data_IF_294932375647
#
_entry.id   IF_294932375647
#
_cell.length_a   1.000
_cell.length_b   1.000
_cell.length_c   1.000
_cell.angle_alpha   90.00
_cell.angle_beta   90.00
_cell.angle_gamma   90.00
#
_symmetry.space_group_name_H-M   'P 1'
#
loop_
_entity.id
_entity.type
_entity.pdbx_description
1 polymer ?
#
# COMPACT_ATOMS: atom_id res chain seq x y z
N UNK A 1 6.55 10.12 10.65
CA UNK A 1 6.83 9.43 10.67
C UNK A 1 7.38 8.11 9.00
N UNK A 2 8.55 7.45 9.66
CA UNK A 2 8.41 6.78 8.16
C UNK A 2 8.26 5.15 8.83
N UNK A 3 7.90 4.67 7.88
CA UNK A 3 7.39 3.01 8.71
C UNK A 3 5.91 2.34 7.84
N UNK A 4 6.14 1.33 7.67
CA UNK A 4 4.41 0.47 7.71
C UNK A 4 4.94 -0.76 8.13
N UNK A 5 3.68 -1.08 9.12
CA UNK A 5 4.18 -2.25 10.01
C UNK A 5 2.81 -3.37 9.94
N UNK A 6 2.97 -4.26 10.35
CA UNK A 6 1.65 -5.12 10.26
C UNK A 6 1.43 -5.69 11.85
N UNK A 7 0.50 -6.00 12.25
CA UNK A 7 0.78 -6.45 13.80
C UNK A 7 0.09 -7.89 13.85
N UNK A 8 0.78 -8.75 14.04
CA UNK A 8 1.07 -10.76 13.77
C UNK A 8 0.15 -10.28 15.42
N UNK A 9 -0.91 -11.37 14.97
CA UNK A 9 -1.90 -12.27 16.27
C UNK A 9 -0.86 -13.55 16.00
N UNK A 10 -0.24 -13.69 17.85
CA UNK A 10 0.09 -14.85 18.67
C UNK A 10 -0.88 -15.74 18.61
N UNK A 11 -0.31 -16.97 18.89
CA UNK A 11 -1.46 -17.87 19.53
C UNK A 11 -1.90 -17.73 20.60
N UNK A 12 -3.24 -17.72 20.94
CA UNK A 12 -3.84 -17.23 22.18
C UNK A 12 -2.90 -18.27 23.57
N UNK A 13 -2.80 -17.44 24.98
CA UNK A 13 -2.83 -17.34 25.79
C UNK A 13 -3.59 -18.44 26.67
N UNK A 14 -2.81 -19.33 27.69
CA UNK A 14 -3.79 -20.29 28.41
C UNK A 14 -5.68 -19.68 28.84
N UNK A 15 -4.97 -18.21 28.98
CA UNK A 15 -6.20 -17.83 30.05
C UNK A 15 -6.91 -17.29 28.61
N UNK A 16 -6.91 -17.45 27.61
CA UNK A 16 -7.84 -16.99 26.02
C UNK A 16 -7.63 -15.57 25.84
N UNK A 17 -6.59 -14.97 26.40
CA UNK A 17 -5.87 -13.85 25.78
C UNK A 17 -5.35 -13.60 24.24
N UNK A 18 -5.62 -12.94 23.62
CA UNK A 18 -4.32 -12.49 22.58
C UNK A 18 -3.50 -11.63 22.63
N UNK A 19 -2.44 -11.59 21.79
CA UNK A 19 -1.02 -10.66 21.39
C UNK A 19 -0.54 -10.77 20.60
N UNK A 20 -0.26 -9.51 20.39
CA UNK A 20 0.16 -9.04 18.70
C UNK A 20 1.32 -8.67 18.87
N UNK A 21 2.46 -9.62 17.75
CA UNK A 21 3.67 -8.76 17.83
C UNK A 21 3.70 -7.62 16.38
N UNK A 22 4.49 -7.00 16.59
CA UNK A 22 4.87 -5.69 15.63
C UNK A 22 5.66 -6.20 14.68
N UNK A 23 5.25 -6.37 13.50
CA UNK A 23 6.56 -6.50 12.09
C UNK A 23 6.71 -5.15 11.38
N UNK A 24 7.61 -5.08 10.82
CA UNK A 24 8.28 -4.19 10.13
C UNK A 24 7.86 -4.72 8.53
N UNK A 25 7.06 -3.96 7.72
CA UNK A 25 7.18 -4.50 6.37
C UNK A 25 7.59 -3.95 5.61
N UNK A 26 8.23 -2.33 5.48
CA UNK A 26 8.65 -1.22 4.76
C UNK A 26 9.28 -0.13 5.67
N UNK A 27 10.86 0.74 5.86
CA UNK A 27 10.85 1.29 6.45
C UNK A 27 11.05 2.66 5.99
N UNK A 28 11.37 2.40 4.73
CA UNK A 28 11.58 3.61 3.44
C UNK A 28 10.03 4.11 3.26
N UNK A 29 8.69 3.67 3.69
CA UNK A 29 7.66 4.20 3.24
C UNK A 29 7.26 5.53 4.00
N UNK A 30 6.46 6.23 3.57
CA UNK A 30 6.18 6.85 4.68
C UNK A 30 4.62 7.99 4.25
N UNK A 31 3.90 8.56 4.96
CA UNK A 31 2.58 9.31 5.05
C UNK A 31 1.61 8.47 4.08
N UNK A 32 1.09 6.87 4.14
CA UNK A 32 0.50 6.47 3.81
C UNK A 32 -0.87 6.77 4.63
N UNK A 33 -1.76 6.46 3.88
CA UNK A 33 -3.27 7.12 4.21
C UNK A 33 -4.38 6.14 4.17
N UNK A 34 -4.24 5.16 3.12
CA UNK A 34 -4.82 4.24 3.00
C UNK A 34 -3.90 2.76 2.08
N UNK A 35 -4.87 2.05 2.52
CA UNK A 35 -4.70 0.51 2.09
C UNK A 35 -5.83 -0.59 1.80
N UNK A 36 -5.32 -1.16 0.62
CA UNK A 36 -6.65 -2.48 0.11
C UNK A 36 -5.41 -3.61 0.05
N UNK A 37 -6.70 -4.49 -0.12
CA UNK A 37 -6.30 -6.02 0.36
C UNK A 37 -7.00 -6.64 -1.09
N UNK A 38 -6.11 -7.00 -2.18
CA UNK A 38 -6.93 -7.39 -3.32
C UNK A 38 -5.70 -7.93 -4.13
N UNK A 39 -6.35 -9.23 -5.20
CA UNK A 39 -5.67 -9.46 -5.92
C UNK A 39 -4.72 -9.02 -7.31
N UNK A 40 -4.04 -8.53 -7.26
CA UNK A 40 -3.96 -7.46 -8.42
C UNK A 40 -2.86 -8.22 -9.37
N UNK A 41 -2.50 -9.52 -9.00
CA UNK A 41 -1.37 -10.09 -10.50
C UNK A 41 -1.64 -11.54 -10.52
N UNK A 42 -3.14 -11.46 -10.18
CA UNK A 42 -3.99 -13.08 -10.69
C UNK A 42 -3.42 -14.12 -10.05
N UNK A 43 -2.21 -14.19 -8.79
CA UNK A 43 -1.60 -15.54 -8.57
C UNK A 43 -2.93 -16.18 -7.61
N UNK A 44 -4.16 -15.87 -7.16
CA UNK A 44 -4.96 -15.91 -6.41
C UNK A 44 -4.73 -15.98 -5.14
N UNK A 45 -3.66 -14.96 -4.73
CA UNK A 45 -3.58 -14.95 -2.94
C UNK A 45 -3.54 -12.76 -3.31
N UNK A 46 -4.18 -11.95 -2.03
CA UNK A 46 -4.24 -10.71 -2.12
C UNK A 46 -2.69 -10.35 -1.80
N UNK A 47 -2.42 -9.51 -2.27
CA UNK A 47 -1.20 -8.22 -2.09
C UNK A 47 -2.03 -6.80 -1.22
N UNK A 48 -1.06 -6.78 0.10
CA UNK A 48 -0.80 -5.18 0.00
C UNK A 48 -0.81 -4.18 -0.60
N UNK A 49 -1.79 -3.37 -1.19
CA UNK A 49 -1.69 -1.98 -1.73
C UNK A 49 -1.98 -0.86 -0.92
N UNK A 50 -0.86 -0.03 -1.32
CA UNK A 50 -0.69 1.39 -0.86
C UNK A 50 -0.14 2.34 -1.60
N UNK A 51 0.21 3.51 -0.50
CA UNK A 51 0.64 4.48 -1.68
C UNK A 51 1.39 6.16 -0.94
N UNK A 52 1.84 6.58 -1.06
CA UNK A 52 2.06 7.83 -0.17
C UNK A 52 0.80 9.20 -0.96
N UNK A 53 0.39 9.60 0.12
CA UNK A 53 -0.12 11.19 0.63
C UNK A 53 0.94 12.23 -0.32
N UNK A 54 0.84 13.13 -0.94
CA UNK A 54 1.43 14.26 -1.20
C UNK A 54 0.74 15.56 -0.08
N UNK A 55 2.13 15.91 0.03
CA UNK A 55 1.81 17.42 0.86
C UNK A 55 1.40 17.03 1.78
N UNK A 56 1.20 16.01 2.68
CA UNK A 56 0.48 15.61 4.08
C UNK A 56 0.86 17.42 4.81
N UNK A 57 -0.14 17.53 5.58
CA UNK A 57 0.10 18.37 6.80
C UNK A 57 0.88 19.99 6.64
N UNK A 58 0.59 20.26 5.14
CA UNK A 58 1.31 21.37 4.27
C UNK A 58 2.94 21.18 4.55
N UNK A 59 3.07 19.95 4.16
CA UNK A 59 4.87 19.48 4.28
C UNK A 59 5.72 19.73 5.47
N UNK A 60 5.00 19.54 6.44
CA UNK A 60 5.68 19.21 7.70
C UNK A 60 6.06 18.18 8.22
N UNK A 61 5.40 17.10 7.64
CA UNK A 61 5.51 15.88 7.63
C UNK A 61 7.05 14.74 7.27
N UNK A 62 7.66 14.18 8.30
CA UNK A 62 8.40 13.02 7.64
C UNK A 62 8.36 12.68 6.30
N UNK A 63 9.08 13.05 5.55
CA UNK A 63 9.01 12.89 3.99
C UNK A 63 8.21 13.28 3.00
N UNK A 64 7.54 14.34 3.34
CA UNK A 64 6.96 15.40 2.67
C UNK A 64 6.70 15.86 1.32
N UNK A 65 8.47 15.62 1.11
CA UNK A 65 9.12 16.46 0.10
C UNK A 65 9.76 15.13 -0.69
N UNK A 66 9.41 13.74 -0.34
CA UNK A 66 10.05 12.78 -0.46
C UNK A 66 9.06 12.29 -1.88
N UNK A 67 9.69 11.70 -3.09
CA UNK A 67 8.91 11.13 -4.34
C UNK A 67 7.87 10.42 -3.96
N UNK A 68 6.65 10.30 -4.57
CA UNK A 68 4.99 9.75 -4.45
C UNK A 68 5.60 8.75 -5.28
N UNK A 69 4.73 7.36 -4.21
CA UNK A 69 4.64 6.05 -4.91
C UNK A 69 3.92 5.40 -4.67
N UNK A 70 3.51 4.67 -5.57
CA UNK A 70 2.22 3.58 -5.17
C UNK A 70 3.29 2.52 -5.74
N UNK A 71 2.80 1.34 -4.37
CA UNK A 71 3.20 -0.13 -5.13
C UNK A 71 2.10 -0.62 -3.70
N UNK A 72 2.34 -2.32 -4.37
CA UNK A 72 1.78 -3.62 -3.41
C UNK A 72 2.98 -4.43 -2.97
N UNK A 73 2.58 -5.29 -1.97
CA UNK A 73 3.54 -6.26 -1.24
C UNK A 73 3.12 -7.55 -1.43
N UNK A 74 3.36 -8.45 -1.64
CA UNK A 74 3.27 -10.24 -1.90
C UNK A 74 4.00 -10.46 -0.14
N UNK A 75 3.27 -11.05 0.18
CA UNK A 75 3.56 -12.09 1.66
C UNK A 75 3.71 -13.45 1.07
N UNK A 76 5.09 -13.72 1.58
CA UNK A 76 5.99 -14.65 1.46
C UNK A 76 5.47 -15.84 2.55
N UNK A 77 5.23 -16.70 2.43
CA UNK A 77 4.68 -17.58 3.81
C UNK A 77 6.42 -18.33 4.45
N UNK A 78 6.93 -18.70 3.47
CA UNK A 78 8.44 -19.53 3.48
C UNK A 78 9.10 -19.24 4.18
N UNK A 79 9.06 -17.78 4.33
CA UNK A 79 10.37 -16.33 4.79
C UNK A 79 9.41 -15.71 5.81
N UNK A 80 8.53 -15.71 5.98
CA UNK A 80 7.60 -14.58 6.49
C UNK A 80 7.95 -13.07 6.21
N UNK A 81 8.18 -13.07 4.93
CA UNK A 81 8.40 -11.82 4.64
C UNK A 81 7.96 -11.05 3.31
N UNK A 82 7.61 -9.71 3.01
CA UNK A 82 7.01 -9.05 2.48
C UNK A 82 7.67 -8.90 0.94
N UNK A 83 7.59 -8.90 -0.43
CA UNK A 83 8.30 -8.60 -1.30
C UNK A 83 7.78 -7.43 -1.95
N UNK A 84 8.34 -6.24 -1.72
CA UNK A 84 7.60 -4.55 -2.63
C UNK A 84 7.65 -4.61 -4.10
N UNK A 85 6.69 -4.14 -4.77
CA UNK A 85 6.57 -4.16 -6.38
C UNK A 85 5.86 -2.48 -5.98
N UNK A 86 7.05 -1.72 -7.34
CA UNK A 86 6.58 -0.73 -7.31
C UNK A 86 5.96 -0.40 -8.57
N UNK A 87 4.43 0.04 -8.68
CA UNK A 87 3.50 0.26 -9.77
C UNK A 87 3.90 1.82 -10.53
N UNK A 88 3.89 3.14 -9.67
CA UNK A 88 4.72 4.58 -9.91
C UNK A 88 5.13 4.83 -8.77
N UNK A 89 5.80 5.90 -9.44
CA UNK A 89 6.91 7.00 -8.96
C UNK A 89 7.05 8.22 -9.11
N UNK A 90 7.01 9.07 -8.69
CA UNK A 90 7.61 10.86 -9.22
C UNK A 90 7.73 11.46 -8.27
N UNK A 91 8.08 12.42 -8.94
CA UNK A 91 8.66 13.55 -7.88
C UNK A 91 7.60 14.13 -6.83
N UNK A 92 7.50 14.78 -6.14
CA UNK A 92 6.46 15.37 -5.18
C UNK A 92 5.68 16.17 -6.03
N UNK A 93 4.73 16.49 -6.20
CA UNK A 93 3.60 16.73 -7.01
C UNK A 93 3.50 16.65 -8.54
N UNK A 94 4.34 15.48 -8.73
CA UNK A 94 4.45 15.72 -10.47
C UNK A 94 4.01 14.19 -10.78
N UNK A 95 3.15 13.40 -10.16
CA UNK A 95 2.65 12.13 -10.08
C UNK A 95 1.39 11.83 -9.45
N UNK A 96 0.68 10.32 -9.66
CA UNK A 96 -0.25 10.21 -8.79
C UNK A 96 0.02 9.69 -7.48
N UNK A 97 -0.43 9.99 -6.40
CA UNK A 97 -0.99 9.76 -4.83
C UNK A 97 -1.70 9.17 -4.30
N UNK A 98 -1.48 9.29 -3.62
CA UNK A 98 -2.80 8.41 -2.63
C UNK A 98 -3.25 9.24 -1.49
N UNK A 99 -4.42 10.13 -1.39
CA UNK A 99 -5.27 10.72 -0.40
C UNK A 99 -5.51 10.41 0.45
N UNK A 100 -6.85 9.34 -0.30
CA UNK A 100 -8.35 8.78 -0.32
C UNK A 100 -7.85 6.96 0.16
N UNK A 101 -9.42 6.75 -0.31
CA UNK A 101 -9.48 5.77 -0.04
C UNK A 101 -9.28 4.85 -1.82
N UNK A 102 -8.24 3.96 -1.73
CA UNK A 102 -7.77 2.74 -2.98
C UNK A 102 -9.56 1.92 -3.24
N UNK A 103 -9.60 2.31 -4.65
CA UNK A 103 -10.49 1.74 -4.79
C UNK A 103 -10.43 0.18 -5.69
N UNK A 104 -10.45 -0.98 -5.72
CA UNK A 104 -9.64 -1.88 -6.92
C UNK A 104 -10.84 -2.87 -7.40
N UNK A 105 -10.88 -2.89 -8.59
CA UNK A 105 -11.27 -2.84 -9.74
C UNK A 105 -11.34 -3.40 -11.18
N UNK A 106 -11.50 -4.55 -11.87
CA UNK A 106 -11.76 -4.68 -13.25
C UNK A 106 -12.36 -3.77 -14.18
N UNK A 107 -11.78 -1.98 -14.24
CA UNK A 107 -12.76 -1.87 -14.99
C UNK A 107 -13.37 -1.77 -16.73
N UNK A 108 -12.04 -2.36 -17.47
CA UNK A 108 -12.40 -2.50 -18.69
C UNK A 108 -12.60 -4.26 -18.85
N UNK A 109 -12.60 -4.76 -18.20
CA UNK A 109 -13.46 -6.50 -18.17
C UNK A 109 -11.73 -7.17 -19.11
N UNK A 110 -10.88 -6.89 -19.11
CA UNK A 110 -9.30 -7.53 -19.39
C UNK A 110 -9.11 -8.69 -18.32
N UNK A 111 -10.14 -9.00 -17.26
CA UNK A 111 -9.79 -9.93 -16.49
C UNK A 111 -8.34 -9.83 -15.24
N UNK A 112 -7.65 -8.36 -15.00
CA UNK A 112 -6.94 -7.79 -14.33
C UNK A 112 -7.71 -6.45 -13.32
N UNK A 113 -7.46 -6.33 -12.51
CA UNK A 113 -7.79 -5.57 -11.33
C UNK A 113 -6.89 -4.22 -11.85
N UNK A 114 -7.84 -3.18 -11.57
CA UNK A 114 -7.36 -1.69 -12.22
C UNK A 114 -7.13 -1.10 -10.48
N UNK A 115 -6.98 -0.04 -10.59
CA UNK A 115 -6.11 0.39 -9.10
C UNK A 115 -7.05 1.74 -9.64
N UNK A 116 -7.67 2.63 -8.16
CA UNK A 116 -8.10 3.43 -8.92
C UNK A 116 -7.85 4.58 -7.28
N UNK A 117 -7.01 5.13 -7.68
CA UNK A 117 -6.23 6.28 -6.51
C UNK A 117 -7.21 7.96 -6.38
N UNK A 118 -7.54 8.31 -5.65
CA UNK A 118 -7.46 9.98 -5.31
C UNK A 118 -6.70 10.42 -4.57
N UNK A 119 -6.21 11.65 -5.13
CA UNK A 119 -5.51 12.06 -4.20
C UNK A 119 -5.62 13.99 -4.29
N UNK A 120 -4.54 14.65 -4.01
CA UNK A 120 -4.93 15.99 -4.18
C UNK A 120 -4.11 16.45 -5.59
N UNK A 121 -3.25 15.56 -6.19
CA UNK A 121 -3.07 15.72 -7.71
C UNK A 121 -3.98 15.38 -8.33
N UNK A 122 -5.32 14.80 -7.85
CA UNK A 122 -6.35 14.43 -8.85
C UNK A 122 -6.78 12.75 -8.95
N UNK A 123 -8.06 12.66 -9.30
CA UNK A 123 -8.05 10.93 -9.45
C UNK A 123 -7.55 9.92 -10.21
N UNK A 124 -6.48 9.23 -10.60
CA UNK A 124 -5.84 8.63 -11.42
C UNK A 124 -6.46 6.91 -11.55
N UNK A 125 -6.77 6.60 -12.42
CA UNK A 125 -6.88 5.28 -13.10
C UNK A 125 -5.67 4.85 -12.91
N UNK A 126 -5.28 3.39 -12.64
CA UNK A 126 -4.11 2.65 -12.83
C UNK A 126 -4.63 1.76 -13.37
N UNK A 127 -4.86 1.78 -14.96
CA UNK A 127 -5.24 0.10 -15.71
C UNK A 127 -3.89 -0.96 -15.72
N UNK A 128 -4.67 -1.77 -15.40
CA UNK A 128 -3.92 -3.13 -15.67
C UNK A 128 -3.60 -4.13 -16.21
N UNK A 129 -2.64 -3.91 -17.65
CA UNK A 129 -2.61 -5.13 -18.58
C UNK A 129 -2.30 -6.45 -18.96
N UNK A 130 -1.52 -6.52 -17.16
CA UNK A 130 -1.14 -7.95 -17.59
C UNK A 130 -0.92 -8.95 -15.97
#
# INVERSE_FOLDING_TARGET
>A
SYGLYWHEQLAPQPDGTTTWRQRLIDKKFSQGHSLAWDDVDNDGQPELITGKRYYAHSGKDAGAHDDITIQYYNWIPKTSAWTKHIISTAPAGKGPGIGLQIRVHDLDGNGWKDIIVPGKSGTHILFNGS
#
